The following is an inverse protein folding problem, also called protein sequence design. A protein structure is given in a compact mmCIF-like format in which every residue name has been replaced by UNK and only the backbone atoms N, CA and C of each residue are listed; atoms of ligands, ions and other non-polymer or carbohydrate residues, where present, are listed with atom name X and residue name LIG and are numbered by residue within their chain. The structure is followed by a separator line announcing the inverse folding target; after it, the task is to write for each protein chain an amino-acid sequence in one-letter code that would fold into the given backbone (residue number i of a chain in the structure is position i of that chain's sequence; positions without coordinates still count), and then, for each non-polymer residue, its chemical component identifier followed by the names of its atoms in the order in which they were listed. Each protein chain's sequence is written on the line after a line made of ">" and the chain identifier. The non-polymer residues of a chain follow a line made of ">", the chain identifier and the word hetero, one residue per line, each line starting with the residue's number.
data_IF_627128018345
#
_entry.id   IF_627128018345
#
_cell.length_a   1.000
_cell.length_b   1.000
_cell.length_c   1.000
_cell.angle_alpha   90.00
_cell.angle_beta   90.00
_cell.angle_gamma   90.00
#
_symmetry.space_group_name_H-M   'P 1'
#
loop_
_entity.id
_entity.type
_entity.pdbx_description
1 polymer ?
#
# COMPACT_ATOMS: atom_id res chain seq x y z
N UNK A 1 0.74 21.78 21.69
CA UNK A 1 0.33 22.53 20.37
C UNK A 1 -1.34 21.87 20.62
N UNK A 2 -2.27 22.87 20.31
CA UNK A 2 -3.51 22.94 20.20
C UNK A 2 -3.99 22.08 18.83
N UNK A 3 -4.96 20.96 19.07
CA UNK A 3 -5.55 20.40 18.12
C UNK A 3 -6.04 21.13 16.76
N UNK A 4 -6.65 22.57 17.16
CA UNK A 4 -7.15 23.60 16.40
C UNK A 4 -6.38 23.90 15.20
N UNK A 5 -4.83 23.34 15.48
CA UNK A 5 -4.31 24.00 14.52
C UNK A 5 -4.24 23.12 13.06
N UNK A 6 -4.83 21.93 12.96
CA UNK A 6 -4.58 21.20 12.01
C UNK A 6 -6.32 21.30 11.19
N UNK A 7 -7.16 22.22 11.34
CA UNK A 7 -8.33 22.94 10.80
C UNK A 7 -7.47 24.09 9.94
N UNK A 8 -6.39 24.60 10.15
CA UNK A 8 -6.04 26.01 9.56
C UNK A 8 -5.31 25.61 8.09
N UNK A 9 -5.66 26.12 7.31
CA UNK A 9 -5.08 25.76 5.90
C UNK A 9 -3.85 26.23 5.69
N UNK A 10 -3.47 27.16 5.77
CA UNK A 10 -2.43 27.99 5.78
C UNK A 10 -1.11 26.68 7.06
N UNK A 11 -1.52 25.96 7.73
CA UNK A 11 -0.94 25.10 8.95
C UNK A 11 0.15 24.04 7.46
N UNK A 12 -1.02 23.66 6.42
CA UNK A 12 -0.46 22.68 5.73
C UNK A 12 0.58 23.46 4.67
N UNK A 13 0.83 24.72 4.25
CA UNK A 13 1.65 25.68 3.62
C UNK A 13 2.48 26.12 4.21
N UNK A 14 2.87 25.58 5.45
CA UNK A 14 4.26 26.02 6.42
C UNK A 14 5.12 24.93 6.28
N UNK A 15 6.52 25.14 5.86
CA UNK A 15 7.46 23.88 5.87
C UNK A 15 7.65 23.21 7.12
N UNK A 16 7.73 22.18 7.31
CA UNK A 16 8.13 21.20 8.29
C UNK A 16 9.90 21.62 8.71
N UNK A 17 10.02 21.41 9.67
CA UNK A 17 11.46 21.46 10.87
C UNK A 17 12.61 20.98 9.65
N UNK A 18 13.74 21.26 9.17
CA UNK A 18 14.64 20.75 8.56
C UNK A 18 14.57 19.30 9.04
N UNK A 19 16.09 19.04 8.36
CA UNK A 19 16.57 17.83 8.74
C UNK A 19 17.03 17.31 10.55
N UNK A 20 17.03 18.88 11.53
CA UNK A 20 17.85 19.12 12.83
C UNK A 20 16.61 17.96 13.35
N UNK A 21 15.57 17.76 13.11
CA UNK A 21 14.72 16.54 13.93
C UNK A 21 15.37 15.44 14.55
N UNK A 22 15.36 15.38 15.93
CA UNK A 22 16.09 14.22 16.52
C UNK A 22 15.28 12.55 15.90
N UNK A 23 15.53 11.48 15.20
CA UNK A 23 15.00 10.69 14.77
C UNK A 23 14.99 10.86 12.79
N UNK A 24 15.53 11.31 12.18
CA UNK A 24 15.99 11.44 10.60
C UNK A 24 16.23 10.23 10.32
N UNK A 25 17.68 9.25 10.82
CA UNK A 25 18.05 8.36 10.67
C UNK A 25 17.60 7.24 10.74
N UNK A 26 16.76 7.44 12.14
CA UNK A 26 16.08 6.68 12.44
C UNK A 26 14.66 5.79 11.88
N UNK A 27 13.73 7.10 10.82
CA UNK A 27 12.86 7.03 10.09
C UNK A 27 13.48 6.58 8.68
N UNK A 28 14.72 6.84 8.16
CA UNK A 28 15.46 6.77 7.21
C UNK A 28 15.99 5.06 7.12
N UNK A 29 16.19 4.82 7.76
CA UNK A 29 16.72 3.18 8.16
C UNK A 29 15.40 2.45 8.54
N UNK A 30 14.22 2.65 8.96
CA UNK A 30 13.04 2.05 9.02
C UNK A 30 12.25 2.05 7.66
N UNK A 31 12.20 3.09 7.10
CA UNK A 31 11.35 2.69 5.64
C UNK A 31 12.45 2.25 4.34
N UNK A 32 13.99 1.98 4.73
CA UNK A 32 14.30 1.48 3.99
C UNK A 32 14.35 0.51 4.47
N UNK A 33 14.45 -0.68 5.72
CA UNK A 33 13.88 -1.73 5.52
C UNK A 33 12.86 -2.04 5.45
N UNK A 34 11.72 -1.25 5.84
CA UNK A 34 10.41 -1.56 4.98
C UNK A 34 10.07 -1.82 3.71
N UNK A 35 10.99 -0.95 2.80
CA UNK A 35 11.55 -0.96 1.23
C UNK A 35 11.97 -2.90 0.85
N UNK A 36 13.02 -3.37 1.46
CA UNK A 36 13.61 -4.38 1.73
C UNK A 36 12.61 -5.18 1.58
N UNK A 37 11.57 -5.47 3.21
CA UNK A 37 10.95 -6.14 3.45
C UNK A 37 9.54 -6.56 2.70
N UNK A 38 9.32 -5.26 1.75
CA UNK A 38 7.86 -5.33 0.95
C UNK A 38 8.80 -6.10 -0.18
N UNK A 39 9.92 -5.77 -1.07
CA UNK A 39 10.33 -6.32 -1.89
C UNK A 39 10.33 -7.62 -2.07
N UNK A 40 11.00 -8.33 -0.55
CA UNK A 40 11.33 -9.38 -0.33
C UNK A 40 9.93 -10.65 -0.41
N UNK A 41 8.91 -9.91 0.89
CA UNK A 41 8.11 -10.43 0.57
C UNK A 41 6.91 -10.65 -0.34
N UNK A 42 7.29 -9.47 -1.04
CA UNK A 42 6.46 -9.94 -2.84
C UNK A 42 6.82 -10.41 -3.46
N UNK A 43 8.40 -11.08 -3.63
CA UNK A 43 9.01 -12.31 -4.23
C UNK A 43 7.90 -13.55 -3.33
N UNK A 44 8.63 -13.54 -1.94
CA UNK A 44 8.17 -14.77 -1.68
C UNK A 44 6.97 -15.37 -1.74
N UNK A 45 5.87 -14.11 -1.78
CA UNK A 45 4.47 -14.72 -2.31
C UNK A 45 4.16 -15.16 -3.43
N UNK A 46 4.76 -14.80 -4.40
CA UNK A 46 4.89 -14.60 -5.69
C UNK A 46 5.07 -16.02 -6.37
N UNK A 47 6.04 -16.24 -5.48
CA UNK A 47 6.56 -18.02 -5.96
C UNK A 47 5.93 -19.17 -5.30
N UNK A 48 5.22 -18.86 -4.03
CA UNK A 48 4.27 -19.85 -3.29
C UNK A 48 3.36 -20.48 -4.05
N UNK A 49 3.35 -21.51 -4.72
CA UNK A 49 2.09 -21.86 -6.19
C UNK A 49 0.99 -22.24 -5.64
N UNK A 50 1.13 -22.87 -3.96
CA UNK A 50 -0.17 -23.06 -3.23
C UNK A 50 -1.26 -21.98 -2.57
N UNK A 51 -0.75 -21.04 -2.97
CA UNK A 51 -2.09 -19.86 -2.52
C UNK A 51 -2.81 -19.99 -3.53
N UNK A 52 -4.29 -19.45 -2.94
CA UNK A 52 -5.21 -19.18 -3.72
C UNK A 52 -4.74 -17.75 -4.11
N UNK A 53 -5.10 -17.67 -5.88
CA UNK A 53 -4.29 -16.73 -6.35
C UNK A 53 -4.97 -15.25 -5.91
N UNK A 54 -6.04 -15.10 -5.34
CA UNK A 54 -7.26 -14.37 -4.52
C UNK A 54 -6.37 -14.07 -3.37
N UNK A 55 -5.96 -14.51 -2.43
CA UNK A 55 -5.06 -14.57 -1.10
C UNK A 55 -3.82 -13.69 -1.82
N UNK A 56 -3.44 -14.18 -2.61
CA UNK A 56 -2.03 -13.88 -3.21
C UNK A 56 -2.63 -12.54 -3.83
N UNK A 57 -3.25 -12.09 -4.46
CA UNK A 57 -3.79 -10.74 -4.80
C UNK A 57 -3.82 -9.43 -3.57
N UNK A 58 -4.48 -10.32 -2.55
CA UNK A 58 -4.69 -9.19 -1.56
C UNK A 58 -3.50 -8.80 -1.03
N UNK A 59 -2.67 -9.56 -0.70
CA UNK A 59 -1.28 -9.72 0.42
C UNK A 59 -0.65 -8.97 -0.27
N UNK A 60 -0.06 -9.03 -1.63
CA UNK A 60 0.31 -8.40 -2.74
C UNK A 60 -0.07 -6.78 -2.77
N UNK A 61 -0.88 -6.51 -2.51
CA UNK A 61 -1.81 -5.36 -2.93
C UNK A 61 -1.24 -4.52 -1.63
N UNK A 62 -1.14 -5.17 -0.05
CA UNK A 62 -0.85 -4.65 1.23
C UNK A 62 0.81 -4.79 1.20
N UNK A 63 1.69 -5.49 0.26
CA UNK A 63 3.52 -5.58 -0.03
C UNK A 63 3.38 -3.94 -0.82
N UNK A 64 2.82 -4.17 -1.95
CA UNK A 64 2.53 -2.94 -2.51
C UNK A 64 2.70 -1.76 -1.93
N UNK A 65 1.05 -1.19 -1.15
CA UNK A 65 0.62 -0.53 -0.59
C UNK A 65 2.29 -0.16 0.50
N UNK A 66 2.32 -0.74 1.10
CA UNK A 66 4.08 -0.80 1.89
C UNK A 66 5.34 -0.11 1.12
N UNK A 67 5.66 -0.90 0.14
CA UNK A 67 6.57 -0.37 -0.68
C UNK A 67 6.38 1.28 -1.32
N UNK A 68 5.74 1.28 -1.97
CA UNK A 68 4.98 2.16 -2.64
C UNK A 68 5.20 3.82 -1.55
N UNK A 69 4.54 2.86 -0.16
CA UNK A 69 5.05 4.30 1.14
C UNK A 69 6.52 4.55 1.42
N UNK A 70 7.07 3.73 1.40
CA UNK A 70 8.60 3.54 1.39
C UNK A 70 9.48 4.38 0.57
N UNK A 71 9.03 4.21 -0.72
CA UNK A 71 9.60 4.55 -1.75
C UNK A 71 9.11 6.16 -1.72
N UNK A 72 8.15 6.55 -1.39
CA UNK A 72 7.74 7.39 -1.45
C UNK A 72 7.59 9.04 -0.55
N UNK A 73 8.03 8.18 1.31
CA UNK A 73 9.02 8.57 1.93
C UNK A 73 9.91 8.95 1.81
N UNK A 74 10.68 7.67 1.61
CA UNK A 74 12.39 7.81 1.30
C UNK A 74 12.88 9.12 0.19
N UNK A 75 11.91 8.99 -1.11
CA UNK A 75 12.12 10.29 -1.72
C UNK A 75 12.12 11.45 -0.61
N UNK A 76 10.46 11.80 -0.29
CA UNK A 76 10.26 13.00 0.61
C UNK A 76 11.46 13.39 1.50
N UNK A 77 11.80 12.52 2.10
CA UNK A 77 12.91 12.83 3.08
C UNK A 77 14.21 13.11 2.50
N UNK A 78 14.71 12.52 1.21
CA UNK A 78 15.70 13.01 0.37
C UNK A 78 15.18 14.35 -0.12
N UNK A 79 13.76 15.42 -0.33
CA UNK A 79 13.86 16.52 -0.69
C UNK A 79 13.78 17.67 0.62
N UNK A 80 13.41 16.61 1.44
CA UNK A 80 13.40 17.70 2.65
C UNK A 80 15.26 17.71 3.26
N UNK A 81 15.96 17.08 2.94
CA UNK A 81 17.63 16.79 3.08
C UNK A 81 18.11 18.42 3.00
N UNK A 82 17.60 17.89 0.80
CA UNK A 82 18.24 19.04 0.16
C UNK A 82 17.54 20.47 0.54
N UNK A 83 16.37 20.65 1.37
CA UNK A 83 15.91 21.46 2.22
C UNK A 83 14.86 22.31 0.53
N UNK A 84 14.19 21.69 -0.42
CA UNK A 84 13.93 22.27 -1.27
C UNK A 84 12.50 22.97 -1.22
N UNK A 85 12.70 23.91 -1.39
CA UNK A 85 11.56 25.32 -1.38
C UNK A 85 10.14 24.43 -1.73
N UNK A 86 9.27 24.40 -1.23
CA UNK A 86 7.91 24.10 -1.71
C UNK A 86 7.50 22.57 -1.31
N UNK A 87 8.60 21.46 -1.61
CA UNK A 87 8.61 20.51 -1.34
C UNK A 87 8.50 19.85 0.03
N UNK A 88 9.43 20.61 1.24
CA UNK A 88 9.35 20.10 2.56
C UNK A 88 7.63 20.89 3.55
N UNK A 89 6.88 21.04 2.20
CA UNK A 89 5.31 21.69 2.70
C UNK A 89 4.97 20.06 3.70
N UNK A 90 4.24 20.75 4.89
CA UNK A 90 3.01 19.79 4.91
C UNK A 90 2.28 18.64 4.43
N UNK A 91 1.89 19.28 3.65
CA UNK A 91 0.90 18.61 2.52
C UNK A 91 1.12 17.22 2.02
N UNK A 92 2.13 17.36 1.88
CA UNK A 92 2.94 15.92 1.36
C UNK A 92 2.41 15.11 2.16
N UNK A 93 2.96 15.09 3.14
CA UNK A 93 2.42 13.60 4.28
C UNK A 93 1.12 13.95 4.50
N UNK A 94 0.45 15.03 4.57
CA UNK A 94 -1.10 15.14 4.94
C UNK A 94 -1.75 14.16 3.67
N UNK A 95 -1.12 14.16 1.80
CA UNK A 95 -1.69 14.00 0.87
C UNK A 95 -1.43 12.34 0.97
N UNK A 96 -0.05 11.80 1.24
CA UNK A 96 0.33 10.52 1.74
C UNK A 96 -0.59 9.89 2.47
N UNK A 97 -0.98 9.97 4.04
CA UNK A 97 -1.59 9.75 4.36
C UNK A 97 -2.99 9.62 3.96
N UNK A 98 -3.65 10.50 3.01
CA UNK A 98 -5.10 10.54 2.69
C UNK A 98 -5.48 9.04 1.66
N UNK A 99 -4.07 9.25 0.87
CA UNK A 99 -3.96 8.22 0.07
C UNK A 99 -3.40 6.68 0.09
N UNK A 100 -2.84 6.47 1.68
CA UNK A 100 -3.17 5.66 2.26
C UNK A 100 -4.06 4.86 2.79
N UNK A 101 -5.25 5.41 3.58
CA UNK A 101 -6.01 5.64 3.95
C UNK A 101 -7.29 4.90 3.33
N UNK A 102 -7.33 5.73 1.66
CA UNK A 102 -8.31 5.45 0.62
C UNK A 102 -7.27 4.05 0.38
N UNK A 103 -6.58 3.82 0.07
CA UNK A 103 -5.88 2.34 -0.46
C UNK A 103 -6.56 1.76 0.33
N UNK A 104 -6.36 1.35 1.72
CA UNK A 104 -6.44 0.60 2.50
C UNK A 104 -7.98 0.28 2.50
N UNK A 105 -8.93 1.18 2.37
CA UNK A 105 -10.29 1.65 2.17
C UNK A 105 -10.32 -0.16 1.01
N UNK A 106 -9.93 0.46 0.04
CA UNK A 106 -10.27 -0.13 -0.85
C UNK A 106 -9.39 -1.62 -1.38
N UNK A 107 -8.62 -1.86 -0.60
CA UNK A 107 -7.77 -3.47 -0.25
C UNK A 107 -9.20 -4.00 0.51
N UNK A 108 -9.84 -3.64 1.83
CA UNK A 108 -10.35 -4.25 2.18
C UNK A 108 -12.14 -4.19 1.39
N UNK A 109 -12.34 -3.70 0.59
CA UNK A 109 -13.44 -3.44 -0.16
C UNK A 109 -13.64 -4.56 -1.69
N UNK A 110 -12.31 -5.07 -1.89
CA UNK A 110 -11.84 -5.84 -2.59
C UNK A 110 -11.93 -7.03 -2.00
N UNK A 111 -11.76 -7.19 -0.89
CA UNK A 111 -11.17 -8.39 0.73
C UNK A 111 -13.04 -8.78 0.53
N UNK A 112 -13.98 -7.62 0.98
CA UNK A 112 -15.28 -7.88 1.14
C UNK A 112 -16.15 -7.93 0.20
N UNK A 113 -15.99 -8.06 -0.82
CA UNK A 113 -17.00 -7.53 -2.13
C UNK A 113 -17.27 -8.27 -3.07
N UNK A 114 -15.18 -8.10 -3.65
CA UNK A 114 -15.21 -8.67 -5.01
C UNK A 114 -14.79 -10.56 -4.94
N UNK A 115 -13.65 -10.22 -4.24
CA UNK A 115 -13.42 -11.72 -3.46
C UNK A 115 -14.12 -13.08 -3.38
N UNK A 116 -15.27 -12.83 -3.02
CA UNK A 116 -16.19 -13.72 -2.57
C UNK A 116 -16.87 -14.14 -3.79
N UNK A 117 -17.09 -13.01 -4.80
CA UNK A 117 -17.91 -13.08 -6.17
C UNK A 117 -17.21 -13.76 -7.12
N UNK A 118 -15.70 -13.32 -7.15
CA UNK A 118 -14.90 -13.89 -8.25
C UNK A 118 -14.89 -15.86 -7.99
N UNK A 119 -14.60 -16.21 -6.11
CA UNK A 119 -14.31 -17.17 -5.83
C UNK A 119 -15.69 -18.47 -6.22
N UNK A 120 -16.57 -17.50 -6.17
CA UNK A 120 -17.70 -17.99 -6.57
C UNK A 120 -18.16 -18.46 -8.15
N UNK A 121 -17.74 -17.58 -9.25
CA UNK A 121 -17.42 -18.08 -10.30
C UNK A 121 -16.33 -18.86 -11.08
N UNK A 122 -15.32 -19.17 -10.27
CA UNK A 122 -14.60 -20.05 -10.40
C UNK A 122 -14.76 -21.48 -10.14
N UNK A 123 -16.07 -21.34 -9.02
CA UNK A 123 -16.47 -22.84 -8.82
C UNK A 123 -17.61 -23.26 -9.57
N UNK A 124 -18.69 -22.43 -10.41
CA UNK A 124 -18.91 -22.38 -11.43
C UNK A 124 -18.64 -22.91 -12.78
N UNK A 125 -17.80 -22.16 -12.88
CA UNK A 125 -17.02 -22.58 -14.04
C UNK A 125 -16.82 -24.13 -13.83
N UNK A 126 -15.86 -24.34 -12.79
CA UNK A 126 -15.66 -25.78 -12.47
C UNK A 126 -16.55 -27.06 -12.90
N UNK A 127 -17.53 -26.48 -11.80
CA UNK A 127 -18.86 -27.13 -12.06
C UNK A 127 -19.38 -27.49 -13.56
N UNK A 128 -19.60 -26.58 -14.18
CA UNK A 128 -19.85 -26.62 -15.68
C UNK A 128 -19.24 -27.58 -16.44
N UNK A 129 -17.48 -27.45 -16.10
CA UNK A 129 -16.78 -28.34 -17.43
C UNK A 129 -16.65 -29.63 -16.63
N UNK A 130 -17.01 -30.01 -15.45
CA UNK A 130 -17.17 -31.40 -15.29
C UNK A 130 -18.56 -32.07 -15.95
N UNK A 131 -19.09 -31.24 -16.05
CA UNK A 131 -20.71 -31.79 -16.47
C UNK A 131 -20.55 -31.63 -18.02
N UNK A 132 -19.84 -31.13 -18.70
CA UNK A 132 -19.32 -31.05 -20.23
C UNK A 132 -18.72 -32.47 -20.23
N UNK A 133 -18.09 -32.56 -19.10
CA UNK A 133 -16.61 -33.50 -19.60
C UNK A 133 -17.56 -34.98 -19.33
N UNK A 134 -18.33 -35.14 -18.35
CA UNK A 134 -19.46 -36.12 -18.58
C UNK A 134 -19.99 -36.26 -19.98
N UNK A 135 -20.69 -35.46 -19.89
CA UNK A 135 -21.77 -35.84 -20.83
C UNK A 135 -20.61 -36.05 -22.41
N UNK A 136 -19.55 -35.97 -22.93
CA UNK A 136 -18.61 -36.42 -23.86
C UNK A 136 -18.03 -37.76 -23.63
N UNK A 137 -18.63 -38.38 -22.51
CA UNK A 137 -17.41 -39.94 -22.02
C UNK A 137 -19.02 -41.08 -22.20
N UNK A 138 -20.54 -40.46 -22.58
CA UNK A 138 -21.27 -41.17 -22.81
C UNK A 138 -21.92 -41.12 -24.19
#
# INVERSE_FOLDING_TARGET
>A
MSLLHLFKISYYFDPVVSYDFPGFWVVVVLLAAALMFSVWFGRTIAHRKNLSGHVREFWQGWVNLGGTLSIVGLIYLFFRFENLMYVNWRLWPALLILYVIGRSLYLIYVYKKVLPKRAAEKESRKMMSYYFRRRQRK
#
